data_IF_613473484197
#
_entry.id   IF_613473484197
#
_cell.length_a   1.000
_cell.length_b   1.000
_cell.length_c   1.000
_cell.angle_alpha   90.00
_cell.angle_beta   90.00
_cell.angle_gamma   90.00
#
_symmetry.space_group_name_H-M   'P 1'
#
loop_
_entity.id
_entity.type
_entity.pdbx_description
1 polymer ?
#
# COMPACT_ATOMS: atom_id res chain seq x y z
N UNK A 1 -6.88 -10.48 13.64
CA UNK A 1 -5.84 -11.38 14.83
C UNK A 1 -6.49 -11.89 16.19
N UNK A 2 -6.77 -12.70 16.66
CA UNK A 2 -7.35 -13.50 17.47
C UNK A 2 -6.78 -12.79 18.91
N UNK A 3 -7.88 -12.45 19.91
CA UNK A 3 -7.07 -11.54 21.07
C UNK A 3 -5.62 -12.39 21.96
N UNK A 4 -6.02 -13.68 21.99
CA UNK A 4 -4.84 -15.11 22.54
C UNK A 4 -3.46 -14.95 21.55
N UNK A 5 -3.86 -14.70 20.23
CA UNK A 5 -2.24 -14.40 19.24
C UNK A 5 -1.99 -13.28 19.88
N UNK A 6 -2.77 -12.06 19.89
CA UNK A 6 -2.18 -10.44 19.82
C UNK A 6 -1.58 -10.94 22.01
N UNK A 7 -1.83 -11.24 22.80
CA UNK A 7 -1.37 -11.66 23.74
C UNK A 7 -0.09 -12.36 24.41
N UNK A 8 0.27 -13.03 23.24
CA UNK A 8 1.21 -14.02 22.75
C UNK A 8 2.30 -13.62 22.34
N UNK A 9 2.56 -13.06 21.53
CA UNK A 9 3.26 -11.74 20.68
C UNK A 9 3.74 -10.60 21.90
N UNK A 10 2.76 -10.24 22.20
CA UNK A 10 3.66 -9.35 23.48
C UNK A 10 4.22 -10.11 24.74
N UNK A 11 3.84 -10.85 25.02
CA UNK A 11 4.59 -12.04 26.14
C UNK A 11 5.75 -12.47 25.25
N UNK A 12 5.97 -12.42 23.69
CA UNK A 12 7.33 -12.75 23.36
C UNK A 12 8.03 -11.48 23.29
N UNK A 13 7.40 -10.85 22.88
CA UNK A 13 8.71 -9.24 22.90
C UNK A 13 8.82 -8.61 24.35
N UNK A 14 7.70 -9.01 25.38
CA UNK A 14 8.17 -9.00 26.77
C UNK A 14 9.76 -9.70 27.52
N UNK A 15 9.89 -11.09 26.52
CA UNK A 15 11.19 -11.67 27.18
C UNK A 15 12.63 -11.19 26.71
N UNK A 16 12.13 -10.22 25.42
CA UNK A 16 13.79 -10.22 24.92
C UNK A 16 14.48 -8.98 25.42
N UNK A 17 15.70 -8.65 25.38
CA UNK A 17 16.48 -7.30 26.19
C UNK A 17 16.00 -6.18 25.28
N UNK A 18 15.82 -5.58 26.67
CA UNK A 18 15.28 -4.02 25.67
C UNK A 18 15.73 -3.42 24.39
N UNK A 19 16.90 -3.51 24.10
CA UNK A 19 17.29 -3.50 22.42
C UNK A 19 16.70 -3.78 21.83
N UNK A 20 16.72 -5.03 21.66
CA UNK A 20 16.21 -6.12 21.23
C UNK A 20 14.26 -5.72 21.05
N UNK A 21 13.59 -5.66 22.13
CA UNK A 21 12.51 -5.31 22.00
C UNK A 21 11.83 -3.66 21.05
N UNK A 22 13.06 -2.94 21.02
CA UNK A 22 12.99 -1.54 20.52
C UNK A 22 13.07 -1.89 19.10
N UNK A 23 13.66 -2.68 18.30
CA UNK A 23 14.32 -3.26 16.98
C UNK A 23 13.28 -4.00 16.55
N UNK A 24 12.23 -4.86 17.48
CA UNK A 24 10.86 -5.78 17.25
C UNK A 24 10.30 -4.66 16.55
N UNK A 25 10.04 -3.86 17.50
CA UNK A 25 8.96 -2.69 17.55
C UNK A 25 8.89 -1.92 16.24
N UNK A 26 10.12 -1.84 15.73
CA UNK A 26 10.24 -0.56 14.70
C UNK A 26 9.93 -1.60 13.31
N UNK A 27 10.47 -2.87 13.38
CA UNK A 27 10.06 -3.57 12.16
C UNK A 27 8.68 -3.92 12.18
N UNK A 28 7.69 -4.26 13.11
CA UNK A 28 6.46 -4.11 13.37
C UNK A 28 5.32 -2.84 12.97
N UNK A 29 6.44 -1.44 13.21
CA UNK A 29 5.31 -0.76 13.19
C UNK A 29 5.65 -0.55 11.43
N UNK A 30 6.63 -0.94 10.67
CA UNK A 30 6.80 -0.35 9.09
C UNK A 30 5.85 -1.61 8.52
N UNK A 31 5.73 -2.98 9.09
CA UNK A 31 5.02 -4.05 8.56
C UNK A 31 3.71 -4.19 8.50
N UNK A 32 3.22 -2.90 9.69
CA UNK A 32 1.91 -2.60 9.71
C UNK A 32 1.46 -1.52 8.83
N UNK A 33 2.37 -0.68 8.42
CA UNK A 33 2.28 0.71 8.00
C UNK A 33 1.89 0.09 6.33
N UNK A 34 2.86 -1.20 5.67
CA UNK A 34 2.41 -1.40 4.75
C UNK A 34 1.29 -2.43 4.06
N UNK A 35 0.27 -2.72 5.92
CA UNK A 35 -0.46 -3.69 5.65
C UNK A 35 -1.74 -2.65 5.31
N UNK A 36 -1.80 -1.11 6.04
CA UNK A 36 -2.66 0.17 6.23
C UNK A 36 -2.55 0.63 4.77
N UNK A 37 -1.33 0.65 3.94
CA UNK A 37 -0.98 1.11 3.14
C UNK A 37 -2.00 0.17 1.68
N UNK A 38 -1.83 -1.15 1.56
CA UNK A 38 -2.41 -2.10 0.92
C UNK A 38 -3.94 -2.19 0.97
N UNK A 39 -4.53 -2.12 2.35
CA UNK A 39 -5.88 -2.12 2.52
C UNK A 39 -6.19 -0.70 2.39
N UNK A 40 -5.67 0.34 1.63
CA UNK A 40 -5.96 1.71 1.56
C UNK A 40 -6.24 1.44 0.32
N UNK A 41 -5.10 0.70 -0.30
CA UNK A 41 -5.26 0.49 -2.18
C UNK A 41 -6.05 0.11 -2.65
N UNK A 42 -6.38 -1.24 -1.88
CA UNK A 42 -7.52 -2.51 -2.39
C UNK A 42 -8.62 -1.60 -2.33
N UNK A 43 -9.08 -0.90 -1.46
CA UNK A 43 -10.68 -0.07 -1.10
C UNK A 43 -10.59 0.96 -2.08
N UNK A 44 -9.83 1.63 -2.47
CA UNK A 44 -9.30 2.85 -3.33
C UNK A 44 -9.87 2.16 -5.10
N UNK A 45 -8.65 1.21 -5.14
CA UNK A 45 -9.31 0.36 -6.72
C UNK A 45 -10.28 -0.26 -6.65
N UNK A 46 -10.65 -1.35 -5.38
CA UNK A 46 -12.29 -1.44 -5.93
C UNK A 46 -13.25 -0.57 -6.17
N UNK A 47 -13.01 0.78 -5.50
CA UNK A 47 -13.95 2.09 -6.04
C UNK A 47 -13.98 2.15 -7.31
N UNK A 48 -12.78 2.11 -7.98
CA UNK A 48 -12.36 3.26 -9.36
C UNK A 48 -11.98 2.07 -10.17
N UNK A 49 -12.05 0.92 -10.37
CA UNK A 49 -11.60 -0.02 -10.88
C UNK A 49 -12.04 -0.13 -12.61
N UNK A 50 -13.27 0.17 -12.92
CA UNK A 50 -13.90 0.10 -13.75
C UNK A 50 -13.97 1.96 -14.31
N UNK A 51 -14.06 2.63 -13.89
CA UNK A 51 -13.08 4.09 -14.26
C UNK A 51 -12.04 4.14 -15.02
N UNK A 52 -11.20 3.39 -14.12
CA UNK A 52 -10.01 3.08 -14.72
C UNK A 52 -9.54 2.43 -16.05
N UNK A 53 -10.59 1.38 -16.16
CA UNK A 53 -10.47 0.44 -17.47
C UNK A 53 -11.29 1.39 -18.31
N UNK A 54 -11.87 2.35 -18.28
CA UNK A 54 -12.76 3.14 -19.13
C UNK A 54 -11.80 5.04 -19.88
N UNK A 55 -11.19 4.89 -18.74
CA UNK A 55 -10.15 6.12 -18.92
C UNK A 55 -8.77 5.66 -19.90
N UNK A 56 -8.43 3.95 -19.41
CA UNK A 56 -7.49 3.87 -19.92
C UNK A 56 -7.89 3.42 -21.73
N UNK A 57 -9.16 2.78 -21.60
CA UNK A 57 -9.61 2.55 -22.66
C UNK A 57 -9.65 3.86 -23.70
N UNK A 58 -9.90 5.07 -23.32
CA UNK A 58 -10.48 6.41 -24.02
C UNK A 58 -8.69 6.86 -24.09
N UNK A 59 -7.77 6.80 -23.46
CA UNK A 59 -6.45 7.37 -23.35
C UNK A 59 -6.06 6.22 -25.06
N UNK A 60 -6.25 5.03 -25.21
CA UNK A 60 -5.77 4.07 -26.19
C UNK A 60 -6.22 4.95 -27.69
N UNK A 61 -7.70 5.24 -27.26
CA UNK A 61 -8.68 5.94 -28.55
C UNK A 61 -7.55 7.11 -29.24
N UNK A 62 -7.65 7.90 -28.22
CA UNK A 62 -7.21 9.20 -28.38
C UNK A 62 -5.61 8.69 -28.78
N UNK A 63 -5.02 8.45 -28.22
CA UNK A 63 -3.44 7.95 -29.20
C UNK A 63 -3.38 7.50 -30.34
N UNK A 64 -4.29 6.71 -30.84
CA UNK A 64 -4.38 6.59 -32.13
C UNK A 64 -5.54 7.07 -33.08
N UNK A 65 -5.91 8.23 -32.53
CA UNK A 65 -6.26 9.41 -32.52
C UNK A 65 -5.16 10.78 -33.42
N UNK A 66 -3.98 10.39 -32.51
CA UNK A 66 -2.98 11.22 -33.13
C UNK A 66 -2.94 12.51 -31.78
N UNK A 67 -3.84 12.29 -31.11
CA UNK A 67 -4.17 13.34 -29.55
C UNK A 67 -3.02 13.10 -29.06
N UNK A 68 -2.09 12.51 -28.62
CA UNK A 68 -1.36 11.85 -27.25
C UNK A 68 0.14 12.78 -27.46
N UNK A 69 0.63 13.09 -26.42
CA UNK A 69 1.82 13.87 -26.40
C UNK A 69 2.78 12.94 -25.24
N UNK A 70 4.42 12.55 -25.68
CA UNK A 70 5.00 12.40 -25.01
C UNK A 70 5.10 12.94 -23.49
N UNK A 71 5.21 12.31 -22.31
CA UNK A 71 5.34 12.83 -21.04
C UNK A 71 6.48 13.74 -21.16
N UNK A 72 6.07 15.34 -20.45
CA UNK A 72 7.48 16.48 -20.80
C UNK A 72 7.86 16.21 -19.37
N UNK A 73 9.29 15.63 -18.71
CA UNK A 73 9.73 15.49 -17.60
C UNK A 73 9.97 16.82 -17.09
N UNK A 74 10.20 17.79 -17.68
CA UNK A 74 10.65 19.39 -17.07
C UNK A 74 9.53 20.25 -17.15
N UNK A 75 8.58 19.82 -16.93
CA UNK A 75 7.44 20.24 -16.20
C UNK A 75 6.29 19.75 -15.36
N UNK A 76 6.63 18.40 -14.86
CA UNK A 76 6.20 18.31 -13.42
C UNK A 76 6.79 18.75 -12.41
#
# INVERSE_FOLDING_TARGET
MSRENIATVVKIIESLPEAQQERVIEHLREYIADIEDELQWDESFRKTQTKLVEVARLAKQQIAQGQGQAMDYDKL
#
